data_IF_863906444963
#
_entry.id   IF_863906444963
#
_cell.length_a   1.000
_cell.length_b   1.000
_cell.length_c   1.000
_cell.angle_alpha   90.00
_cell.angle_beta   90.00
_cell.angle_gamma   90.00
#
_symmetry.space_group_name_H-M   'P 1'
#
loop_
_entity.id
_entity.type
_entity.pdbx_description
1 polymer ?
#
# COMPACT_ATOMS: atom_id res chain seq x y z
N UNK A 1 -26.85 -4.60 11.34
CA UNK A 1 -27.49 -5.37 10.40
C UNK A 1 -27.43 -5.95 9.01
N UNK A 2 -26.04 -5.77 8.33
CA UNK A 2 -25.57 -5.94 7.21
C UNK A 2 -25.47 -7.55 7.07
N UNK A 3 -24.55 -7.88 8.68
CA UNK A 3 -24.47 -9.91 8.73
C UNK A 3 -26.30 -10.12 8.89
N UNK A 4 -27.31 -10.08 9.51
CA UNK A 4 -28.64 -10.24 9.35
C UNK A 4 -28.71 -11.06 7.94
N UNK A 5 -28.89 -10.08 6.85
CA UNK A 5 -29.04 -9.87 5.66
C UNK A 5 -28.20 -11.28 4.90
N UNK A 6 -27.15 -11.25 4.85
CA UNK A 6 -26.28 -12.24 4.73
C UNK A 6 -26.39 -13.83 5.08
N UNK A 7 -26.53 -13.57 6.61
CA UNK A 7 -26.38 -15.06 7.59
C UNK A 7 -27.98 -15.20 7.36
N UNK A 8 -28.99 -14.65 6.83
CA UNK A 8 -30.51 -15.63 7.07
C UNK A 8 -30.53 -16.32 5.22
N UNK A 9 -29.56 -16.31 4.87
CA UNK A 9 -29.22 -17.41 3.36
C UNK A 9 -28.31 -18.28 3.65
N UNK A 10 -28.78 -19.64 3.96
CA UNK A 10 -28.10 -20.58 5.10
C UNK A 10 -27.47 -20.99 3.83
N UNK A 11 -28.37 -21.72 2.64
CA UNK A 11 -27.47 -22.03 1.25
C UNK A 11 -26.35 -21.53 0.35
N UNK A 12 -25.66 -22.15 0.17
CA UNK A 12 -24.87 -21.58 -1.00
C UNK A 12 -25.70 -20.60 -2.28
N UNK A 13 -27.23 -21.59 -2.29
CA UNK A 13 -27.54 -21.40 -3.74
C UNK A 13 -28.61 -20.17 -3.14
N UNK A 14 -29.39 -20.29 -1.93
CA UNK A 14 -29.75 -18.69 -1.10
C UNK A 14 -28.99 -17.63 -1.39
N UNK A 15 -27.45 -17.70 -1.56
CA UNK A 15 -26.52 -16.37 -1.18
C UNK A 15 -26.29 -16.14 -2.94
N UNK A 16 -26.01 -17.21 -3.50
CA UNK A 16 -25.74 -16.77 -4.84
C UNK A 16 -26.67 -16.66 -5.68
N UNK A 17 -27.83 -16.52 -5.17
CA UNK A 17 -29.69 -15.90 -5.54
C UNK A 17 -29.60 -14.23 -4.92
N UNK A 18 -28.84 -13.60 -4.13
CA UNK A 18 -28.55 -12.35 -4.08
C UNK A 18 -28.54 -11.22 -4.96
N UNK A 19 -29.38 -10.18 -5.15
CA UNK A 19 -29.12 -9.19 -6.16
C UNK A 19 -27.57 -8.26 -6.03
N UNK A 20 -27.05 -8.91 -7.06
CA UNK A 20 -25.58 -8.17 -7.33
C UNK A 20 -24.65 -9.42 -6.50
N UNK A 21 -24.76 -10.12 -6.62
CA UNK A 21 -24.12 -11.27 -5.75
C UNK A 21 -23.12 -11.77 -7.05
N UNK A 22 -21.93 -11.91 -6.59
CA UNK A 22 -20.76 -12.23 -7.64
C UNK A 22 -20.28 -13.66 -6.98
N UNK A 23 -20.50 -14.76 -8.12
CA UNK A 23 -20.74 -16.33 -7.83
C UNK A 23 -19.33 -16.77 -7.30
N UNK A 24 -18.34 -15.91 -7.28
CA UNK A 24 -16.95 -16.72 -6.76
C UNK A 24 -16.80 -15.95 -5.17
N UNK A 25 -17.34 -15.48 -4.91
CA UNK A 25 -17.46 -14.37 -3.46
C UNK A 25 -18.42 -15.19 -3.00
N UNK A 26 -19.60 -16.07 -3.06
CA UNK A 26 -20.60 -16.62 -1.75
C UNK A 26 -20.30 -17.15 -1.31
N UNK A 27 -19.43 -18.06 -0.99
CA UNK A 27 -18.52 -18.66 0.18
C UNK A 27 -18.10 -17.67 1.15
N UNK A 28 -17.25 -16.82 0.44
CA UNK A 28 -16.95 -15.85 1.46
C UNK A 28 -17.36 -14.83 2.07
N UNK A 29 -19.00 -14.35 1.63
CA UNK A 29 -19.86 -13.20 1.58
C UNK A 29 -19.94 -12.86 3.05
N UNK A 30 -20.43 -14.21 3.83
CA UNK A 30 -20.92 -13.87 5.30
C UNK A 30 -19.46 -13.68 6.18
N UNK A 31 -18.10 -14.15 5.71
CA UNK A 31 -17.09 -13.75 6.27
C UNK A 31 -16.46 -11.94 6.23
N UNK A 32 -17.16 -11.89 4.85
CA UNK A 32 -16.39 -10.25 4.63
C UNK A 32 -17.20 -9.45 4.99
N UNK A 33 -18.79 -9.71 5.64
CA UNK A 33 -19.94 -9.25 6.24
C UNK A 33 -19.40 -8.80 7.69
N UNK A 34 -19.67 -10.15 8.25
CA UNK A 34 -18.86 -10.24 9.54
C UNK A 34 -17.78 -8.90 9.92
N UNK A 35 -16.73 -8.78 9.19
CA UNK A 35 -15.61 -8.34 9.57
C UNK A 35 -15.70 -6.55 9.33
N UNK A 36 -16.73 -6.69 8.18
CA UNK A 36 -16.60 -4.83 7.98
C UNK A 36 -17.85 -4.55 8.75
N UNK A 37 -18.57 -5.45 9.35
CA UNK A 37 -19.67 -4.79 10.53
C UNK A 37 -18.80 -4.58 11.82
N UNK A 38 -18.04 -5.35 12.12
CA UNK A 38 -17.19 -5.20 13.20
C UNK A 38 -15.86 -3.82 13.02
N UNK A 39 -15.68 -3.87 11.89
CA UNK A 39 -14.46 -2.45 11.26
C UNK A 39 -15.54 -0.84 11.21
N UNK A 40 -16.59 -1.13 11.12
CA UNK A 40 -17.74 -0.17 11.12
C UNK A 40 -18.07 0.49 12.59
N UNK A 41 -18.29 -0.80 13.59
CA UNK A 41 -19.13 -0.67 14.87
C UNK A 41 -17.88 -0.08 15.76
N UNK A 42 -16.45 -0.92 15.38
CA UNK A 42 -15.20 -0.53 16.11
C UNK A 42 -14.84 1.30 16.12
N UNK A 43 -14.90 1.66 14.49
CA UNK A 43 -14.42 2.45 14.04
C UNK A 43 -15.85 4.22 14.19
N UNK A 44 -16.94 3.27 14.94
CA UNK A 44 -18.13 4.21 14.51
C UNK A 44 -18.07 5.11 13.74
N UNK A 45 -18.54 4.38 12.23
CA UNK A 45 -18.53 4.68 11.28
C UNK A 45 -20.11 4.70 10.75
N UNK A 46 -20.94 5.27 10.59
CA UNK A 46 -22.60 5.58 9.73
C UNK A 46 -22.48 5.00 8.43
N UNK A 47 -20.88 5.31 7.57
CA UNK A 47 -21.16 5.14 5.84
C UNK A 47 -20.14 4.94 5.42
N UNK A 48 -19.71 4.03 4.44
CA UNK A 48 -18.41 3.87 3.70
C UNK A 48 -18.87 4.05 2.14
N UNK A 49 -17.78 4.77 1.70
CA UNK A 49 -17.67 4.71 -0.05
C UNK A 49 -17.00 3.67 -0.81
N UNK A 50 -17.54 2.77 -1.68
CA UNK A 50 -16.82 1.81 -1.81
C UNK A 50 -16.23 2.83 -3.43
N UNK A 51 -14.81 2.57 -3.52
CA UNK A 51 -13.87 3.34 -4.28
C UNK A 51 -13.72 1.76 -5.43
N UNK A 52 -13.54 2.67 -6.80
CA UNK A 52 -13.28 2.27 -7.48
C UNK A 52 -11.88 1.52 -8.02
N UNK A 53 -10.97 2.56 -7.14
CA UNK A 53 -9.52 2.04 -7.36
C UNK A 53 -9.00 1.29 -6.42
N UNK A 54 -7.69 0.51 -6.26
CA UNK A 54 -7.08 -0.47 -5.42
C UNK A 54 -5.87 -0.38 -5.13
N UNK A 55 -5.47 -1.78 -5.00
CA UNK A 55 -4.02 -1.65 -5.12
C UNK A 55 -3.49 -1.56 -6.34
N UNK A 56 -3.76 -2.40 -7.67
CA UNK A 56 -3.27 -2.13 -8.83
C UNK A 56 -3.47 -0.87 -9.47
N UNK A 57 -3.87 0.09 -9.17
CA UNK A 57 -4.01 1.79 -9.67
C UNK A 57 -2.61 2.74 -9.04
N UNK A 58 -2.58 1.71 -7.38
CA UNK A 58 -1.58 2.32 -6.98
C UNK A 58 -0.04 2.71 -7.18
N UNK A 59 -0.24 1.06 -8.08
CA UNK A 59 1.32 0.58 -8.78
C UNK A 59 1.73 1.15 -10.00
N UNK A 60 0.33 1.90 -10.88
CA UNK A 60 0.01 2.52 -11.48
C UNK A 60 0.82 3.81 -11.94
N UNK A 61 0.35 4.63 -10.39
CA UNK A 61 0.09 5.80 -10.25
C UNK A 61 1.79 5.84 -9.85
N UNK A 62 2.41 4.86 -9.23
CA UNK A 62 3.97 5.31 -8.73
C UNK A 62 5.10 4.82 -9.67
N UNK A 63 4.33 3.96 -10.77
CA UNK A 63 5.36 3.68 -12.19
C UNK A 63 5.45 4.89 -12.83
N UNK A 64 4.00 5.65 -13.25
CA UNK A 64 4.16 6.83 -13.64
C UNK A 64 4.99 7.95 -13.31
N UNK A 65 4.99 8.31 -11.74
CA UNK A 65 5.96 9.12 -11.18
C UNK A 65 7.38 9.02 -11.49
N UNK A 66 8.00 7.82 -11.75
CA UNK A 66 8.94 7.90 -12.38
C UNK A 66 9.58 8.00 -13.52
N UNK A 67 8.27 8.45 -14.81
CA UNK A 67 8.58 8.27 -16.25
C UNK A 67 7.77 9.20 -16.70
N UNK A 68 7.16 10.52 -15.88
CA UNK A 68 6.82 11.28 -16.65
C UNK A 68 7.12 12.55 -15.45
N UNK A 69 7.89 13.54 -16.08
CA UNK A 69 7.95 14.48 -15.23
C UNK A 69 7.18 15.45 -14.61
N UNK A 70 7.22 15.93 -13.30
CA UNK A 70 6.40 16.86 -12.74
C UNK A 70 4.92 15.93 -12.31
N UNK A 71 5.02 14.82 -12.83
CA UNK A 71 3.93 13.87 -12.58
C UNK A 71 4.06 13.12 -10.92
N UNK A 72 3.30 13.80 -9.75
CA UNK A 72 3.67 13.16 -8.11
C UNK A 72 2.37 13.05 -7.68
N UNK A 73 1.43 11.96 -8.37
CA UNK A 73 0.22 12.09 -7.73
C UNK A 73 0.55 11.71 -6.07
N UNK A 74 1.61 10.81 -5.28
CA UNK A 74 1.84 10.42 -4.30
C UNK A 74 3.29 10.80 -3.80
N UNK A 75 3.66 11.02 -2.38
CA UNK A 75 4.65 11.02 -1.48
C UNK A 75 5.73 10.09 -1.90
N UNK A 76 7.06 10.10 -1.96
CA UNK A 76 8.31 9.16 -1.95
C UNK A 76 7.96 8.45 -1.03
N UNK A 77 7.34 7.31 -1.14
CA UNK A 77 6.67 6.49 0.54
C UNK A 77 8.72 5.87 1.12
N UNK A 78 9.27 5.70 0.63
CA UNK A 78 10.49 4.93 0.25
C UNK A 78 11.26 6.00 1.05
N UNK A 79 11.12 7.40 0.82
CA UNK A 79 12.40 8.13 1.46
C UNK A 79 11.39 9.01 2.27
N UNK A 80 10.39 9.08 2.36
CA UNK A 80 9.75 9.49 3.81
C UNK A 80 9.64 8.15 5.01
N UNK A 81 9.45 7.10 4.93
CA UNK A 81 9.93 6.12 5.46
C UNK A 81 11.51 6.16 6.23
N UNK A 82 12.29 6.56 5.40
CA UNK A 82 14.17 6.85 5.52
C UNK A 82 14.24 7.67 6.11
N UNK A 83 13.43 8.86 6.30
CA UNK A 83 13.63 10.14 7.32
C UNK A 83 13.23 10.20 8.30
N UNK A 84 11.95 9.25 8.36
CA UNK A 84 10.97 8.72 9.62
C UNK A 84 11.79 8.06 10.59
N UNK A 85 12.80 6.97 10.22
CA UNK A 85 13.59 6.20 10.37
C UNK A 85 14.90 6.88 11.17
N UNK A 86 15.09 7.47 10.73
CA UNK A 86 16.62 8.88 10.43
C UNK A 86 16.39 9.16 11.62
N UNK A 87 15.23 10.22 11.51
CA UNK A 87 14.85 11.19 12.64
C UNK A 87 14.71 10.28 13.90
N UNK A 88 13.87 9.52 14.15
CA UNK A 88 13.91 8.99 14.89
C UNK A 88 14.99 8.22 15.66
N UNK A 89 15.91 7.81 15.36
CA UNK A 89 17.28 7.23 15.55
C UNK A 89 17.99 8.14 15.70
N UNK A 90 17.70 9.56 15.33
CA UNK A 90 19.07 10.79 15.32
C UNK A 90 19.72 10.71 17.07
N UNK A 91 20.39 10.53 17.50
CA UNK A 91 20.73 10.41 18.58
C UNK A 91 22.24 11.06 18.41
N UNK A 92 22.78 11.87 18.95
CA UNK A 92 23.81 13.21 18.86
C UNK A 92 24.29 13.26 17.56
N UNK A 93 23.28 13.88 16.34
CA UNK A 93 23.64 14.48 15.57
C UNK A 93 24.15 13.20 14.40
N UNK A 94 23.73 11.61 14.24
CA UNK A 94 23.92 11.03 13.48
C UNK A 94 23.37 10.94 12.25
N UNK A 95 22.52 11.54 11.99
CA UNK A 95 21.60 12.01 10.40
C UNK A 95 23.23 12.63 9.99
N UNK A 96 23.89 13.14 10.12
CA UNK A 96 24.83 14.52 9.38
C UNK A 96 26.43 13.32 9.30
N UNK A 97 26.48 12.31 10.39
CA UNK A 97 27.63 11.64 9.43
C UNK A 97 26.75 10.46 8.30
N UNK A 98 25.66 9.87 8.60
CA UNK A 98 25.00 9.60 7.60
C UNK A 98 25.00 10.14 6.13
N UNK A 99 24.81 11.46 6.20
CA UNK A 99 24.36 12.18 5.06
C UNK A 99 26.04 12.06 4.32
N UNK A 100 27.14 12.23 5.45
CA UNK A 100 28.33 12.44 4.52
C UNK A 100 28.70 10.81 4.12
N UNK A 101 28.19 9.58 4.85
CA UNK A 101 28.41 8.51 4.43
C UNK A 101 28.15 8.50 2.84
N UNK A 102 26.83 8.68 2.90
CA UNK A 102 25.62 8.19 1.89
C UNK A 102 26.41 9.35 0.36
N UNK A 103 27.11 10.47 0.76
CA UNK A 103 28.03 10.98 0.12
C UNK A 103 29.28 10.45 -0.95
N UNK A 104 29.89 9.69 0.09
CA UNK A 104 30.91 9.64 -0.44
C UNK A 104 31.09 8.17 -0.80
N UNK A 105 30.00 7.16 -0.58
CA UNK A 105 29.61 6.12 -1.53
C UNK A 105 28.86 6.15 -2.44
N UNK A 106 27.88 7.68 -3.11
CA UNK A 106 28.11 7.92 -4.34
C UNK A 106 29.22 8.28 -5.06
N UNK A 107 30.22 8.69 -4.79
CA UNK A 107 31.20 9.54 -5.53
C UNK A 107 32.02 8.24 -6.04
N UNK A 108 32.31 6.81 -4.77
CA UNK A 108 32.82 5.66 -5.08
C UNK A 108 31.68 5.07 -6.39
N UNK A 109 30.50 4.84 -6.27
CA UNK A 109 29.98 4.34 -6.95
C UNK A 109 29.92 4.67 -8.40
N UNK A 110 30.13 5.99 -8.14
CA UNK A 110 29.99 6.76 -9.74
C UNK A 110 31.52 6.41 -10.61
N UNK A 111 32.64 6.90 -9.87
CA UNK A 111 33.94 6.67 -9.95
C UNK A 111 34.32 4.62 -10.45
N UNK A 112 33.86 3.80 -9.50
CA UNK A 112 33.50 2.59 -10.28
C UNK A 112 32.69 2.14 -11.50
N UNK A 113 31.71 3.09 -11.95
CA UNK A 113 31.02 3.39 -12.92
C UNK A 113 31.44 3.60 -14.28
N UNK A 114 32.60 4.46 -14.13
CA UNK A 114 33.13 5.24 -15.44
C UNK A 114 34.44 4.79 -15.79
N UNK A 115 35.29 3.47 -14.76
CA UNK A 115 36.59 2.94 -14.70
C UNK A 115 36.59 1.97 -15.87
N UNK A 116 37.36 1.49 -16.22
CA UNK A 116 37.66 0.21 -17.14
C UNK A 116 37.35 -1.08 -16.36
N UNK A 117 36.01 -1.71 -16.92
CA UNK A 117 35.20 -3.09 -16.59
C UNK A 117 36.68 -3.67 -16.25
N UNK A 118 36.92 -4.75 -15.16
CA UNK A 118 37.91 -5.85 -15.07
C UNK A 118 38.11 -6.79 -15.99
N UNK A 119 38.83 -7.18 -16.81
CA UNK A 119 38.96 -8.69 -17.52
C UNK A 119 38.37 -9.99 -17.20
N UNK A 120 36.85 -10.07 -17.66
CA UNK A 120 36.62 -11.66 -17.97
C UNK A 120 37.45 -12.29 -16.97
#
# INVERSE_FOLDING_TARGET
ELVSVVAACKTRKERASLPGMNIKRVDLIVTGAVILEGIMSYLELDSMTVSPFALREGIIFDTLSKSIEGFKPAPDIRRDSLMHLATRFDTENRLRSAKHSVELSKQLLVSLRAGPRPPK
#
